data_IF_716824889219
#
_entry.id   IF_716824889219
#
_cell.length_a   1.000
_cell.length_b   1.000
_cell.length_c   1.000
_cell.angle_alpha   90.00
_cell.angle_beta   90.00
_cell.angle_gamma   90.00
#
_symmetry.space_group_name_H-M   'P 1'
#
loop_
_entity.id
_entity.type
_entity.pdbx_description
1 polymer ?
#
# COMPACT_ATOMS: atom_id res chain seq x y z
N UNK A 1 15.82 -24.75 -4.07
CA UNK A 1 14.36 -24.16 -3.82
C UNK A 1 14.68 -22.66 -4.27
N UNK A 2 14.11 -22.49 -5.40
CA UNK A 2 13.90 -20.93 -5.80
C UNK A 2 12.39 -20.72 -4.96
N UNK A 3 12.52 -19.92 -3.99
CA UNK A 3 11.24 -19.06 -3.18
C UNK A 3 11.08 -18.37 -4.43
N UNK A 4 10.06 -18.46 -5.75
CA UNK A 4 9.37 -17.44 -6.35
C UNK A 4 8.65 -16.98 -5.66
N UNK A 5 8.97 -15.76 -4.33
CA UNK A 5 7.94 -14.93 -4.24
C UNK A 5 7.56 -14.16 -5.47
N UNK A 6 6.29 -14.40 -5.92
CA UNK A 6 5.49 -13.66 -6.87
C UNK A 6 5.65 -12.16 -6.52
N UNK A 7 6.50 -11.41 -6.86
CA UNK A 7 6.33 -9.96 -6.45
C UNK A 7 5.48 -9.13 -7.18
N UNK A 8 4.22 -9.38 -7.09
CA UNK A 8 3.03 -8.60 -7.50
C UNK A 8 3.73 -7.62 -7.46
N UNK A 9 3.68 -6.73 -9.30
CA UNK A 9 4.08 -5.46 -9.35
C UNK A 9 2.52 -5.03 -8.90
N UNK A 10 2.31 -3.32 -8.70
CA UNK A 10 0.98 -3.18 -8.67
C UNK A 10 1.18 -2.11 -9.20
N UNK A 11 0.23 -1.65 -9.97
CA UNK A 11 0.14 -0.37 -11.32
C UNK A 11 -0.76 0.47 -10.58
N UNK A 12 -0.50 1.82 -10.63
CA UNK A 12 -1.02 2.66 -9.91
C UNK A 12 -2.46 2.80 -10.07
N UNK A 13 -3.61 2.22 -10.96
CA UNK A 13 -4.89 2.07 -11.03
C UNK A 13 -4.74 1.06 -10.45
N UNK A 14 -4.33 0.28 -9.19
CA UNK A 14 -4.65 -0.85 -8.47
C UNK A 14 -4.32 -0.19 -6.71
N UNK A 15 -3.65 0.79 -7.14
CA UNK A 15 -3.22 1.50 -5.92
C UNK A 15 -3.89 1.66 -4.76
N UNK A 16 -5.45 2.11 -5.30
CA UNK A 16 -6.58 2.94 -4.20
C UNK A 16 -6.83 1.57 -3.54
N UNK A 17 -7.27 0.44 -4.34
CA UNK A 17 -8.07 -0.77 -3.90
C UNK A 17 -6.69 -1.56 -2.81
N UNK A 18 -5.10 -1.26 -3.22
CA UNK A 18 -4.21 -1.61 -2.18
C UNK A 18 -4.64 -0.66 -0.73
N UNK A 19 -4.71 0.85 -0.54
CA UNK A 19 -5.25 1.32 0.40
C UNK A 19 -6.50 1.03 1.09
N UNK A 20 -7.63 0.65 0.15
CA UNK A 20 -8.96 0.24 0.90
C UNK A 20 -8.13 -0.70 2.07
N UNK A 21 -7.48 -2.12 1.30
CA UNK A 21 -7.50 -3.23 1.91
C UNK A 21 -6.63 -2.87 3.20
N UNK A 22 -5.49 -1.87 3.14
CA UNK A 22 -4.37 -1.50 4.03
C UNK A 22 -5.53 -0.95 5.34
N UNK A 23 -6.65 -0.04 4.84
CA UNK A 23 -7.03 0.52 6.13
C UNK A 23 -8.37 -0.33 7.01
N UNK A 24 -8.92 -1.47 5.53
CA UNK A 24 -9.96 -2.13 6.49
C UNK A 24 -9.36 -3.17 7.59
N UNK A 25 -8.00 -3.54 7.14
CA UNK A 25 -7.09 -4.15 8.27
C UNK A 25 -6.65 -3.57 9.30
N UNK A 26 -6.48 -2.43 9.48
CA UNK A 26 -6.49 -0.99 10.72
C UNK A 26 -7.71 -0.79 11.21
N UNK A 27 -8.65 -0.95 10.62
CA UNK A 27 -10.13 -0.50 10.92
C UNK A 27 -10.26 1.18 11.10
N UNK A 28 -8.88 1.87 9.86
CA UNK A 28 -8.94 3.37 9.76
C UNK A 28 -10.20 3.56 8.63
N UNK A 29 -10.84 4.61 8.88
CA UNK A 29 -12.48 4.98 8.14
C UNK A 29 -11.64 5.61 7.49
N UNK A 30 -11.99 5.40 6.07
CA UNK A 30 -11.38 6.40 4.73
C UNK A 30 -11.70 7.84 4.63
N UNK A 31 -12.16 8.22 5.88
CA UNK A 31 -12.85 9.81 5.65
C UNK A 31 -11.51 9.88 6.64
N UNK A 32 -10.88 9.36 7.37
CA UNK A 32 -10.13 9.65 8.39
C UNK A 32 -8.57 10.83 7.97
N UNK A 33 -8.09 11.37 8.63
CA UNK A 33 -6.76 12.22 8.54
C UNK A 33 -5.65 10.87 7.85
N UNK A 34 -5.61 10.16 9.07
CA UNK A 34 -4.78 8.82 9.08
C UNK A 34 -5.02 8.63 7.35
N UNK A 35 -5.98 7.65 7.49
CA UNK A 35 -6.08 7.15 6.27
C UNK A 35 -5.82 7.61 4.94
N UNK A 36 -6.05 9.05 4.72
CA UNK A 36 -5.90 10.24 3.77
C UNK A 36 -4.06 9.95 3.75
N UNK A 37 -4.11 10.32 4.80
CA UNK A 37 -2.48 10.26 5.24
C UNK A 37 -1.24 9.38 5.00
N UNK A 38 -2.20 8.08 4.93
CA UNK A 38 -1.45 6.63 4.36
C UNK A 38 -1.71 6.93 2.65
N UNK A 39 -2.87 7.06 1.98
CA UNK A 39 -2.80 6.94 0.57
C UNK A 39 -1.56 7.96 -0.28
N UNK A 40 -1.10 9.09 0.23
CA UNK A 40 -0.42 10.20 -0.01
C UNK A 40 0.81 9.55 0.17
N UNK A 41 0.77 8.59 1.31
CA UNK A 41 2.62 7.89 1.56
C UNK A 41 2.30 6.77 0.22
N UNK A 42 1.44 5.82 0.01
CA UNK A 42 1.51 4.71 -0.91
C UNK A 42 1.90 5.59 -2.27
N UNK A 43 0.92 6.54 -2.66
CA UNK A 43 1.19 7.49 -3.96
C UNK A 43 3.21 7.41 -3.73
N UNK A 44 3.12 8.12 -3.21
CA UNK A 44 4.78 8.91 -3.21
C UNK A 44 5.43 7.86 -3.48
N UNK A 45 5.23 6.75 -2.56
CA UNK A 45 6.46 5.58 -2.83
C UNK A 45 6.22 4.73 -4.08
N UNK A 46 5.31 4.64 -4.57
CA UNK A 46 5.28 4.02 -5.91
C UNK A 46 5.50 5.18 -7.34
N UNK A 47 5.29 6.01 -6.75
CA UNK A 47 6.27 7.60 -7.93
C UNK A 47 7.74 7.15 -8.05
N UNK A 48 8.19 6.79 -6.47
CA UNK A 48 9.47 7.02 -6.34
C UNK A 48 9.96 5.20 -6.85
N UNK A 49 9.32 4.65 -7.59
CA UNK A 49 9.44 3.08 -8.29
C UNK A 49 9.65 2.14 -7.04
N UNK A 50 8.75 2.24 -5.87
CA UNK A 50 8.08 1.15 -5.32
C UNK A 50 6.83 0.53 -5.53
N UNK A 51 7.48 -0.47 -6.70
CA UNK A 51 5.97 -0.83 -7.43
C UNK A 51 5.59 -2.29 -6.80
N UNK A 52 6.65 -3.12 -5.79
CA UNK A 52 6.16 -4.18 -5.27
C UNK A 52 4.67 -4.64 -4.25
N UNK A 53 4.00 -4.75 -4.69
CA UNK A 53 2.68 -4.80 -3.99
C UNK A 53 3.42 -5.18 -2.10
N UNK A 54 4.14 -6.21 -1.98
CA UNK A 54 4.48 -6.62 -0.42
C UNK A 54 5.40 -5.58 0.08
N UNK A 55 5.81 -4.76 -0.50
CA UNK A 55 7.08 -3.60 0.10
C UNK A 55 5.94 -2.30 0.13
N UNK A 56 4.84 -2.18 -0.50
CA UNK A 56 3.61 -0.97 -0.37
C UNK A 56 2.75 -1.46 1.00
N UNK A 57 2.54 -2.59 1.24
CA UNK A 57 1.83 -3.88 2.54
C UNK A 57 2.55 -3.49 3.41
N UNK A 58 3.75 -3.47 3.78
CA UNK A 58 4.47 -3.26 4.91
C UNK A 58 4.65 -2.12 5.20
N UNK A 59 4.87 -1.07 4.50
CA UNK A 59 4.95 0.68 4.45
C UNK A 59 3.57 0.43 5.21
N UNK A 60 2.11 0.37 4.87
CA UNK A 60 1.28 0.38 4.92
C UNK A 60 1.13 -0.07 6.12
N UNK A 61 1.42 -1.18 7.27
CA UNK A 61 1.65 -2.19 8.22
C UNK A 61 2.25 -1.13 8.91
N UNK A 62 3.13 -0.48 9.10
CA UNK A 62 4.57 0.37 9.51
C UNK A 62 3.74 1.85 9.72
N UNK A 63 2.64 2.32 8.87
CA UNK A 63 1.81 3.62 9.38
C UNK A 63 1.32 3.76 10.35
N UNK A 64 1.70 4.84 11.36
CA UNK A 64 1.21 4.82 12.56
C UNK A 64 -0.39 5.31 13.21
#
# INVERSE_FOLDING_TARGET
MADETTSSIIHIADLDKLYEEICAGKGLSLNSEAAKALHVLLLQLHSQGVHEKAKLEEAGRHFP
#
